data_IF_979176195551
#
_entry.id   IF_979176195551
#
_cell.length_a   1.000
_cell.length_b   1.000
_cell.length_c   1.000
_cell.angle_alpha   90.00
_cell.angle_beta   90.00
_cell.angle_gamma   90.00
#
_symmetry.space_group_name_H-M   'P 1'
#
loop_
_entity.id
_entity.type
_entity.pdbx_description
1 polymer ?
#
# COMPACT_ATOMS: atom_id res chain seq x y z
N UNK A 1 -20.82 -16.74 1.91
CA UNK A 1 -20.66 -15.42 2.01
C UNK A 1 -19.79 -14.74 1.96
N UNK A 2 -19.24 -13.65 1.20
CA UNK A 2 -17.81 -13.20 1.22
C UNK A 2 -18.49 -12.14 2.48
N UNK A 3 -17.55 -12.47 3.89
CA UNK A 3 -17.47 -11.43 4.98
C UNK A 3 -17.00 -10.12 4.72
N UNK A 4 -17.52 -8.62 4.78
CA UNK A 4 -16.95 -7.59 4.14
C UNK A 4 -15.96 -7.24 5.14
N UNK A 5 -15.20 -7.22 4.44
CA UNK A 5 -13.79 -6.43 5.57
C UNK A 5 -13.94 -5.30 6.24
N UNK A 6 -13.75 -5.13 7.24
CA UNK A 6 -13.80 -3.90 8.49
C UNK A 6 -12.79 -3.47 9.48
N UNK A 7 -11.94 -2.45 9.37
CA UNK A 7 -11.18 -2.15 10.43
C UNK A 7 -11.23 -0.60 10.71
N UNK A 8 -10.42 -0.71 11.87
CA UNK A 8 -10.25 0.67 12.39
C UNK A 8 -9.26 1.42 12.36
N UNK A 9 -8.49 2.22 12.50
CA UNK A 9 -6.71 2.34 12.47
C UNK A 9 -7.11 4.00 12.94
N UNK A 10 -5.42 4.28 13.26
CA UNK A 10 -4.87 5.89 13.41
C UNK A 10 -5.20 6.35 12.05
N UNK A 11 -5.11 7.69 11.95
CA UNK A 11 -4.81 8.45 10.63
C UNK A 11 -3.78 8.44 10.43
N UNK A 12 -2.90 8.63 11.27
CA UNK A 12 -1.54 9.06 11.24
C UNK A 12 -0.80 8.14 10.37
N UNK A 13 -1.33 6.57 10.99
CA UNK A 13 -0.84 5.31 11.13
C UNK A 13 -0.99 5.31 9.13
N UNK A 14 -2.40 4.86 8.89
CA UNK A 14 -2.82 5.00 7.66
C UNK A 14 -2.05 6.24 6.78
N UNK A 15 -1.96 7.02 7.30
CA UNK A 15 -1.33 8.56 6.01
C UNK A 15 -0.24 7.69 5.47
N UNK A 16 0.77 7.38 6.42
CA UNK A 16 1.94 7.27 6.40
C UNK A 16 2.34 5.94 5.65
N UNK A 17 1.39 4.87 5.98
CA UNK A 17 1.89 3.35 5.41
C UNK A 17 0.93 3.87 3.34
N UNK A 18 -0.26 4.58 3.06
CA UNK A 18 -0.71 4.44 2.26
C UNK A 18 0.21 5.69 1.29
N UNK A 19 0.87 6.45 1.59
CA UNK A 19 1.70 7.47 0.94
C UNK A 19 2.72 6.74 0.81
N UNK A 20 3.22 5.91 1.02
CA UNK A 20 4.62 5.48 1.43
C UNK A 20 4.11 3.91 0.23
N UNK A 21 3.51 3.37 0.20
CA UNK A 21 3.07 2.50 -1.35
C UNK A 21 2.64 2.87 -2.42
N UNK A 22 2.05 4.33 -2.33
CA UNK A 22 1.65 4.89 -3.42
C UNK A 22 2.90 5.54 -3.69
N UNK A 23 3.80 5.96 -3.12
CA UNK A 23 4.79 6.13 -4.10
C UNK A 23 5.09 5.36 -5.33
N UNK A 24 5.64 3.79 -5.16
CA UNK A 24 6.14 2.97 -5.60
C UNK A 24 4.96 2.31 -6.79
N UNK A 25 3.86 2.83 -6.95
CA UNK A 25 2.60 2.72 -7.30
C UNK A 25 2.95 3.41 -9.31
N UNK A 26 2.64 2.74 -9.81
CA UNK A 26 3.18 3.01 -11.58
C UNK A 26 1.94 4.42 -11.95
N UNK A 27 2.85 5.50 -12.31
CA UNK A 27 1.47 6.24 -12.53
C UNK A 27 0.85 6.21 -14.40
N UNK A 28 1.64 5.60 -15.22
CA UNK A 28 1.03 5.15 -16.61
C UNK A 28 1.37 3.70 -16.84
N UNK A 29 0.28 2.94 -16.55
CA UNK A 29 0.43 1.73 -17.01
C UNK A 29 -1.08 1.12 -18.36
N UNK A 30 -0.30 0.36 -18.70
CA UNK A 30 -1.27 -0.68 -19.34
C UNK A 30 -2.28 -0.97 -19.03
N UNK A 31 -1.85 -1.86 -18.16
CA UNK A 31 -3.24 -2.75 -16.97
C UNK A 31 -3.53 -2.02 -15.63
N UNK A 32 -4.40 -1.41 -15.55
CA UNK A 32 -5.28 -0.59 -14.42
C UNK A 32 -5.15 -1.38 -13.19
N UNK A 33 -5.26 -2.34 -13.18
CA UNK A 33 -5.17 -3.29 -11.88
C UNK A 33 -3.98 -3.02 -11.45
N UNK A 34 -2.39 -2.54 -12.01
CA UNK A 34 -1.34 -2.42 -11.10
C UNK A 34 -1.14 -0.90 -10.92
N UNK A 35 -2.45 0.02 -10.67
CA UNK A 35 -2.28 1.22 -9.51
C UNK A 35 -3.25 1.07 -8.66
N UNK A 36 -3.73 -0.51 -8.31
CA UNK A 36 -4.08 -1.13 -7.33
C UNK A 36 -3.43 -1.39 -6.03
N UNK A 37 -3.77 -0.90 -4.41
CA UNK A 37 -3.17 -1.09 -3.86
C UNK A 37 -4.34 -2.38 -2.63
N UNK A 38 -3.46 -3.37 -2.76
CA UNK A 38 -4.33 -4.36 -1.87
C UNK A 38 -3.99 -3.75 -0.22
N UNK A 39 -5.11 -4.53 -0.02
CA UNK A 39 -5.24 -4.14 2.11
C UNK A 39 -5.29 -5.43 2.29
N UNK A 40 -5.20 -5.69 3.49
CA UNK A 40 -5.03 -7.19 3.96
C UNK A 40 -5.34 -6.74 5.32
N UNK A 41 -6.47 -7.50 5.95
CA UNK A 41 -6.97 -7.03 7.67
C UNK A 41 -6.98 -8.77 8.09
N UNK A 42 -6.02 -8.79 9.08
CA UNK A 42 -5.84 -10.29 9.77
C UNK A 42 -5.42 -10.09 10.99
N UNK A 43 -5.09 -10.89 11.88
CA UNK A 43 -5.25 -11.14 13.27
C UNK A 43 -3.94 -10.03 13.47
N UNK A 44 -2.72 -9.38 12.89
CA UNK A 44 -1.52 -9.27 12.95
C UNK A 44 -1.70 -8.11 12.29
N UNK A 45 -2.85 -7.47 12.08
CA UNK A 45 -3.41 -5.85 12.04
C UNK A 45 -3.17 -5.16 11.02
N UNK A 46 -3.50 -4.94 9.96
CA UNK A 46 -2.82 -4.23 8.31
C UNK A 46 -2.10 -4.37 7.61
N UNK A 47 -1.88 -4.72 6.42
CA UNK A 47 -1.03 -4.69 5.28
C UNK A 47 -1.71 -3.93 4.50
N UNK A 48 -0.26 -3.20 3.49
CA UNK A 48 -0.82 -2.34 2.56
C UNK A 48 -0.09 -2.85 1.31
N UNK A 49 0.35 -3.19 0.37
CA UNK A 49 0.76 -4.05 -0.39
C UNK A 49 0.11 -3.36 -1.83
N UNK A 50 1.88 -2.95 -2.79
CA UNK A 50 1.55 -2.12 -4.22
C UNK A 50 2.73 -3.12 -4.88
N UNK A 51 2.39 -3.77 -5.83
CA UNK A 51 3.06 -4.52 -7.40
C UNK A 51 2.64 -4.14 -8.40
N UNK A 52 3.91 -4.08 -9.15
CA UNK A 52 3.87 -3.91 -10.74
C UNK A 52 4.47 -4.96 -11.42
N UNK A 53 4.56 -5.89 -11.13
CA UNK A 53 5.71 -7.31 -11.65
C UNK A 53 7.49 -7.11 -11.45
N UNK A 54 8.20 -5.81 -11.12
CA UNK A 54 9.38 -5.56 -11.31
C UNK A 54 9.56 -4.83 -9.40
N UNK A 55 8.51 -3.95 -8.53
CA UNK A 55 8.44 -3.76 -7.27
C UNK A 55 7.27 -4.43 -6.86
N UNK A 56 7.90 -4.97 -5.34
CA UNK A 56 6.69 -5.32 -4.51
C UNK A 56 7.20 -4.38 -3.30
N UNK A 57 6.39 -3.94 -3.27
CA UNK A 57 6.38 -2.86 -1.63
C UNK A 57 5.15 -3.21 -0.75
N UNK A 58 5.55 -3.37 0.63
CA UNK A 58 4.46 -3.67 1.84
C UNK A 58 4.89 -3.25 2.96
N UNK A 59 3.87 -2.54 3.43
CA UNK A 59 3.84 -1.89 5.03
C UNK A 59 2.69 -2.94 5.75
N UNK A 60 3.36 -3.10 6.80
CA UNK A 60 2.43 -3.67 7.96
C UNK A 60 2.11 -2.43 8.96
N UNK A 61 1.08 -2.03 9.58
CA UNK A 61 1.17 -1.09 10.76
C UNK A 61 -0.35 -1.88 11.49
N UNK A 62 -0.26 -1.51 12.79
CA UNK A 62 -1.42 -2.11 13.49
C UNK A 62 -2.57 -1.15 13.60
N UNK A 63 -3.65 -2.03 13.70
CA UNK A 63 -5.08 -1.71 13.30
C UNK A 63 -6.33 -2.44 14.37
N UNK A 64 -6.70 -1.77 14.58
CA UNK A 64 -8.09 -2.72 14.65
C UNK A 64 -9.10 -3.60 13.95
N UNK A 65 -9.01 -4.77 13.58
CA UNK A 65 -9.58 -5.45 12.19
C UNK A 65 -11.03 -5.83 13.14
N UNK A 66 -12.22 -5.28 12.75
CA UNK A 66 -13.57 -5.75 12.98
C UNK A 66 -13.62 -7.26 12.10
N UNK A 67 -13.58 -7.22 11.26
CA UNK A 67 -14.10 -8.90 9.78
C UNK A 67 -12.52 -8.57 9.34
N UNK A 68 -12.05 -9.27 9.39
CA UNK A 68 -10.60 -9.92 8.17
C UNK A 68 -10.98 -10.03 6.82
N UNK A 69 -10.32 -9.69 6.23
CA UNK A 69 -10.10 -10.23 4.69
C UNK A 69 -9.04 -9.14 3.89
N UNK A 70 -9.75 -8.91 2.16
CA UNK A 70 -8.66 -8.68 1.44
C UNK A 70 -9.49 -7.25 0.91
N UNK A 71 -9.25 -5.98 0.22
CA UNK A 71 -9.69 -5.56 -0.75
C UNK A 71 -8.71 -4.79 -1.37
N UNK A 72 -9.12 -4.31 -2.68
CA UNK A 72 -8.00 -3.73 -3.71
C UNK A 72 -8.33 -2.41 -4.22
N UNK A 73 -8.03 -1.34 -3.64
CA UNK A 73 -8.65 0.50 -4.16
C UNK A 73 -7.13 0.65 -5.27
N UNK A 74 -8.19 1.80 -5.58
CA UNK A 74 -7.01 2.89 -6.51
C UNK A 74 -5.93 3.24 -5.36
N UNK A 75 -5.30 3.25 -5.16
CA UNK A 75 -3.72 3.71 -4.13
C UNK A 75 -3.07 4.87 -4.21
N UNK A 76 -3.12 6.00 -5.36
CA UNK A 76 -3.39 7.18 -4.99
C UNK A 76 -4.25 7.93 -4.66
N UNK A 77 -5.56 7.42 -5.25
CA UNK A 77 -7.19 7.73 -5.23
C UNK A 77 -6.88 7.80 -3.48
N UNK A 78 -6.95 6.64 -2.80
CA UNK A 78 -7.00 6.33 -1.29
C UNK A 78 -6.01 7.29 -0.73
N UNK A 79 -4.92 7.56 -1.20
CA UNK A 79 -3.80 8.32 -0.32
C UNK A 79 -3.89 9.70 -0.52
N UNK A 80 -4.58 10.41 -1.88
CA UNK A 80 -5.18 11.74 -1.74
C UNK A 80 -6.34 11.68 -0.30
N UNK A 81 -7.34 11.12 -0.97
CA UNK A 81 -8.35 10.72 0.10
C UNK A 81 -7.77 10.98 1.50
N UNK A 82 -7.01 9.60 2.12
CA UNK A 82 -6.74 9.47 3.54
C UNK A 82 -5.52 11.25 3.91
N UNK A 83 -4.77 11.58 2.93
CA UNK A 83 -4.56 13.17 3.34
C UNK A 83 -5.23 14.00 3.87
N UNK A 84 -6.40 13.99 3.08
CA UNK A 84 -7.92 15.16 3.53
C UNK A 84 -8.40 15.02 4.70
N UNK A 85 -8.23 13.81 5.41
CA UNK A 85 -8.99 13.44 6.43
C UNK A 85 -8.47 14.22 8.00
N UNK A 86 -9.33 14.59 8.77
CA UNK A 86 -9.18 15.66 9.82
C UNK A 86 -8.19 14.24 10.71
N UNK A 87 -7.29 14.56 11.88
CA UNK A 87 -6.96 14.06 12.74
C UNK A 87 -7.39 13.03 13.96
N UNK A 88 -8.60 12.57 13.13
CA UNK A 88 -9.05 11.27 14.07
C UNK A 88 -9.17 9.66 13.55
N UNK A 89 -9.23 8.92 14.11
CA UNK A 89 -9.66 7.43 13.57
C UNK A 89 -10.12 7.31 12.45
N UNK A 90 -9.76 6.11 11.66
CA UNK A 90 -10.25 6.08 10.49
C UNK A 90 -10.91 4.52 9.87
N UNK A 91 -12.14 4.33 9.91
CA UNK A 91 -12.88 3.38 9.60
C UNK A 91 -12.81 3.20 8.37
N UNK A 92 -12.71 2.37 7.55
CA UNK A 92 -12.81 1.60 6.25
C UNK A 92 -13.49 0.01 6.30
N UNK A 93 -14.42 -0.09 6.05
CA UNK A 93 -15.32 -1.28 5.67
C UNK A 93 -15.44 -0.95 4.29
N UNK A 94 -15.76 -2.89 3.59
CA UNK A 94 -16.35 -2.95 2.38
C UNK A 94 -18.20 -2.79 2.64
N UNK A 95 -18.74 -2.17 1.88
CA UNK A 95 -19.97 -2.46 1.03
C UNK A 95 -20.29 -2.47 -0.31
N UNK A 96 -21.01 -3.28 -0.23
CA UNK A 96 -21.17 -4.40 -1.44
C UNK A 96 -19.70 -4.31 -2.79
N UNK A 97 -19.86 -3.31 -3.96
CA UNK A 97 -18.55 -3.15 -4.48
C UNK A 97 -17.75 -1.99 -4.18
N UNK A 98 -18.03 -1.29 -3.24
CA UNK A 98 -16.80 -0.20 -3.09
C UNK A 98 -16.36 -0.48 -1.07
N UNK A 99 -15.47 -0.13 -1.12
CA UNK A 99 -14.79 0.67 0.04
C UNK A 99 -15.37 1.95 0.94
N UNK A 100 -15.88 1.80 1.90
CA UNK A 100 -16.33 3.09 2.84
C UNK A 100 -15.27 3.64 3.50
N UNK A 101 -14.57 4.88 3.61
CA UNK A 101 -13.93 5.71 4.47
C UNK A 101 -14.98 6.32 5.24
N UNK A 102 -14.84 6.35 6.51
CA UNK A 102 -14.99 7.04 6.96
C UNK A 102 -14.23 7.65 8.55
N UNK A 103 -14.26 9.70 8.58
CA UNK A 103 -13.23 9.68 9.53
C UNK A 103 -13.83 10.94 10.42
N UNK A 104 -14.62 10.77 11.55
CA UNK A 104 -15.39 11.85 11.88
C UNK A 104 -16.75 12.07 11.09
N UNK A 105 -16.58 13.13 10.61
CA UNK A 105 -18.45 13.74 9.86
C UNK A 105 -17.61 13.39 8.43
N UNK A 106 -16.36 13.10 8.08
CA UNK A 106 -16.30 13.14 6.51
C UNK A 106 -16.55 11.36 5.80
N UNK A 107 -17.18 11.16 4.96
CA UNK A 107 -17.27 10.47 4.46
C UNK A 107 -16.89 9.92 2.99
N UNK A 108 -16.19 9.05 2.47
CA UNK A 108 -15.84 9.18 1.02
C UNK A 108 -15.84 7.31 0.58
N UNK A 109 -16.39 7.43 -1.19
CA UNK A 109 -17.17 5.78 -1.26
C UNK A 109 -15.44 5.79 -2.48
N UNK A 110 -14.99 4.46 -2.63
CA UNK A 110 -14.36 4.18 -3.29
C UNK A 110 -14.32 2.70 -4.06
N UNK A 111 -14.61 2.83 -5.45
CA UNK A 111 -15.03 1.92 -6.37
C UNK A 111 -13.94 0.75 -5.89
N UNK A 112 -14.25 -0.94 -5.73
CA UNK A 112 -13.03 -2.11 -5.26
C UNK A 112 -12.57 -2.17 -6.73
N UNK A 113 -11.51 -3.20 -6.65
CA UNK A 113 -11.03 -3.73 -7.78
C UNK A 113 -10.89 -5.05 -7.61
N UNK A 114 -11.56 -5.57 -8.99
CA UNK A 114 -11.62 -7.23 -8.72
C UNK A 114 -10.36 -7.84 -7.75
N UNK A 115 -10.43 -8.82 -6.81
CA UNK A 115 -9.00 -9.65 -6.00
C UNK A 115 -8.76 -10.41 -7.44
N UNK A 116 -9.57 -11.25 -7.96
CA UNK A 116 -8.91 -12.29 -9.54
C UNK A 116 -8.46 -11.37 -10.17
N UNK A 117 -8.07 -10.56 -10.45
CA UNK A 117 -7.50 -9.55 -11.49
C UNK A 117 -6.10 -8.81 -10.98
N UNK A 118 -6.41 -9.06 -9.49
CA UNK A 118 -4.79 -8.60 -8.98
C UNK A 118 -3.53 -9.96 -8.73
N UNK A 119 -3.10 -9.06 -9.30
CA UNK A 119 -1.66 -9.95 -9.98
C UNK A 119 -1.25 -11.23 -8.80
N UNK A 120 -0.25 -12.48 -8.45
CA UNK A 120 -0.16 -12.80 -7.21
C UNK A 120 1.35 -12.49 -6.99
N UNK A 121 1.60 -12.04 -5.38
CA UNK A 121 2.70 -11.24 -5.02
C UNK A 121 3.67 -12.80 -4.94
N UNK A 122 4.94 -11.99 -5.04
CA UNK A 122 6.29 -12.61 -4.29
C UNK A 122 5.95 -13.26 -3.25
N UNK A 123 6.35 -14.63 -3.20
CA UNK A 123 6.82 -14.86 -1.85
C UNK A 123 8.20 -14.43 -0.98
N UNK A 124 8.22 -13.42 -0.43
CA UNK A 124 9.51 -13.25 0.89
C UNK A 124 10.15 -14.34 0.94
N UNK A 125 11.40 -13.85 0.86
CA UNK A 125 12.58 -15.23 1.01
C UNK A 125 12.49 -15.00 2.17
N UNK A 126 13.20 -16.19 3.08
CA UNK A 126 13.60 -16.21 4.29
C UNK A 126 14.47 -15.30 4.52
N UNK A 127 14.64 -14.14 5.79
CA UNK A 127 15.53 -13.87 5.94
C UNK A 127 16.83 -14.34 6.73
N UNK A 128 18.14 -14.35 5.71
CA UNK A 128 19.19 -15.03 5.48
C UNK A 128 20.73 -14.04 6.55
N UNK A 129 20.34 -13.19 7.01
CA UNK A 129 21.13 -12.33 7.32
C UNK A 129 20.55 -10.01 8.20
N UNK A 130 21.44 -10.37 8.93
CA UNK A 130 21.18 -8.89 9.52
C UNK A 130 21.93 -8.05 9.66
N UNK A 131 21.69 -6.89 9.38
CA UNK A 131 22.77 -5.77 8.79
C UNK A 131 22.03 -4.66 10.38
N UNK A 132 23.32 -3.47 10.35
CA UNK A 132 22.98 -2.75 11.81
C UNK A 132 22.38 -1.31 10.77
N UNK A 133 21.32 -0.64 10.86
CA UNK A 133 21.11 0.21 10.56
C UNK A 133 21.58 1.22 9.61
N UNK A 134 22.12 1.80 10.79
CA UNK A 134 23.16 3.07 10.42
C UNK A 134 24.02 2.72 9.48
N UNK A 135 25.20 1.49 9.74
CA UNK A 135 26.02 1.45 8.55
C UNK A 135 25.45 1.17 6.70
N UNK A 136 24.33 0.41 6.91
CA UNK A 136 23.58 0.43 5.59
C UNK A 136 22.92 1.45 5.01
N UNK A 137 22.78 2.32 5.76
CA UNK A 137 22.26 3.99 5.49
C UNK A 137 23.53 4.84 4.81
N UNK A 138 24.51 4.60 5.42
CA UNK A 138 25.68 5.05 5.02
C UNK A 138 26.18 4.57 3.90
N UNK A 139 26.30 3.12 3.92
CA UNK A 139 26.35 2.35 2.41
C UNK A 139 25.42 2.67 1.23
N UNK A 140 24.32 3.14 1.61
CA UNK A 140 23.79 3.25 0.88
C UNK A 140 23.23 4.47 -0.02
N UNK A 141 23.53 5.60 0.56
CA UNK A 141 24.09 7.33 0.51
C UNK A 141 25.47 7.17 -0.14
N UNK A 142 26.61 6.88 0.13
CA UNK A 142 27.65 6.64 -0.76
C UNK A 142 27.54 5.68 -2.18
N UNK A 143 26.70 4.91 -2.22
CA UNK A 143 26.55 4.42 -3.72
C UNK A 143 25.75 5.02 -4.39
N UNK A 144 24.40 5.44 -3.71
CA UNK A 144 23.47 6.44 -4.64
C UNK A 144 24.01 7.54 -5.12
N UNK A 145 24.92 8.20 -4.57
CA UNK A 145 26.00 9.47 -5.09
C UNK A 145 26.14 8.80 -6.60
N UNK A 146 26.22 7.97 -6.75
CA UNK A 146 27.11 7.74 -8.07
C UNK A 146 25.99 6.70 -8.92
N UNK A 147 24.69 6.78 -8.61
CA UNK A 147 23.79 6.18 -9.33
C UNK A 147 23.20 7.26 -10.36
N UNK A 148 22.97 6.56 -11.90
CA UNK A 148 22.22 7.92 -12.98
C UNK A 148 21.09 8.13 -12.16
N UNK A 149 20.59 9.52 -12.77
CA UNK A 149 19.14 10.15 -12.52
C UNK A 149 18.28 10.27 -13.19
N UNK A 150 18.66 9.38 -14.62
CA UNK A 150 18.10 9.25 -15.67
C UNK A 150 17.22 7.85 -15.97
N UNK A 151 16.25 7.27 -15.89
CA UNK A 151 15.63 6.05 -16.45
C UNK A 151 16.36 5.88 -18.22
N UNK A 152 17.54 6.29 -18.56
CA UNK A 152 18.24 6.19 -19.75
C UNK A 152 19.48 4.86 -19.40
N UNK A 153 18.73 3.69 -20.18
CA UNK A 153 19.50 2.31 -19.96
C UNK A 153 20.92 2.66 -20.72
N UNK A 154 21.77 2.39 -19.35
CA UNK A 154 22.93 2.17 -20.11
C UNK A 154 23.66 1.04 -20.67
N UNK A 155 22.81 0.21 -21.33
CA UNK A 155 22.63 -0.85 -22.17
C UNK A 155 22.74 -0.17 -23.52
N UNK A 156 23.03 0.79 -23.78
CA UNK A 156 23.68 1.41 -25.21
C UNK A 156 24.83 1.28 -25.33
N UNK A 157 25.97 0.71 -25.27
CA UNK A 157 27.36 0.70 -24.99
C UNK A 157 27.75 -0.23 -26.76
#
# INVERSE_FOLDING_TARGET
MDEAVSFRVAKDDLANAVAWVARSLPSKVTQPVLRAMLITADDNGLEFTGFDYEVSTRVRIAGMVDEPGQIAVAGKLLSDIVASLPNKEVEISQVDSKALVTCGSSRFELPLIPLDDYPQLPVLPEVTGTIQPQLFVEAIHQVAAAAGKDDLSLIHI
#
